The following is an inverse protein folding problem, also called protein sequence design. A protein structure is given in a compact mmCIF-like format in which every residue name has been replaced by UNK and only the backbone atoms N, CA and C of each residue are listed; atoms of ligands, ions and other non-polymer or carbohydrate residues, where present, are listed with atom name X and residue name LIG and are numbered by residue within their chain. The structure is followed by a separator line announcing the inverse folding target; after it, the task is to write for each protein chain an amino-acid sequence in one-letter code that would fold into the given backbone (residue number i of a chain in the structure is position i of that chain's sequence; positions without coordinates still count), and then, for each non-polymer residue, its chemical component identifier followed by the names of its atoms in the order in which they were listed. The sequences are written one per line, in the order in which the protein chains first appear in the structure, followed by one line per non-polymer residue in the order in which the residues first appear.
data_IF_276040180514
#
_entry.id   IF_276040180514
#
_cell.length_a   1.000
_cell.length_b   1.000
_cell.length_c   1.000
_cell.angle_alpha   90.00
_cell.angle_beta   90.00
_cell.angle_gamma   90.00
#
_symmetry.space_group_name_H-M   'P 1'
#
loop_
_entity.id
_entity.type
_entity.pdbx_description
1 polymer ?
2 non-polymer ?
3 non-polymer ?
4 non-polymer ?
5 water ?
#
# COMPACT_ATOMS: atom_id res chain seq x y z
N UNK A 11 -13.61 -13.10 -10.75
CA UNK A 11 -12.44 -12.32 -10.25
C UNK A 11 -12.35 -12.27 -8.73
N UNK A 12 -11.16 -12.56 -8.20
CA UNK A 12 -10.95 -12.52 -6.76
C UNK A 12 -9.97 -11.39 -6.42
N UNK A 13 -10.37 -10.54 -5.50
CA UNK A 13 -9.56 -9.39 -5.12
C UNK A 13 -8.94 -9.53 -3.75
N UNK A 14 -7.60 -9.43 -3.72
CA UNK A 14 -6.86 -9.52 -2.49
C UNK A 14 -6.70 -8.11 -1.96
N UNK A 15 -6.91 -7.95 -0.66
CA UNK A 15 -6.83 -6.66 0.00
C UNK A 15 -5.89 -6.78 1.20
N UNK A 16 -4.81 -6.00 1.18
CA UNK A 16 -3.87 -5.97 2.30
C UNK A 16 -3.84 -4.53 2.82
N UNK A 17 -4.27 -4.33 4.06
CA UNK A 17 -4.28 -3.00 4.63
C UNK A 17 -3.45 -2.83 5.89
N UNK A 18 -2.78 -1.69 6.01
CA UNK A 18 -1.96 -1.40 7.18
C UNK A 18 -2.79 -0.88 8.37
N UNK A 19 -3.86 -0.16 8.07
CA UNK A 19 -4.68 0.43 9.12
C UNK A 19 -5.67 -0.53 9.73
N UNK A 20 -5.45 -0.79 11.02
CA UNK A 20 -6.27 -1.71 11.77
C UNK A 20 -7.77 -1.46 11.66
N UNK A 21 -8.19 -0.21 11.79
CA UNK A 21 -9.63 0.10 11.74
C UNK A 21 -10.22 -0.15 10.35
N UNK A 22 -9.40 0.04 9.33
CA UNK A 22 -9.90 -0.20 7.97
C UNK A 22 -10.14 -1.70 7.81
N UNK A 23 -9.21 -2.51 8.31
CA UNK A 23 -9.36 -3.96 8.19
C UNK A 23 -10.61 -4.46 8.93
N UNK A 24 -10.82 -3.96 10.14
CA UNK A 24 -11.99 -4.34 10.93
C UNK A 24 -13.28 -3.94 10.21
N UNK A 25 -13.33 -2.71 9.72
CA UNK A 25 -14.52 -2.23 9.01
C UNK A 25 -14.81 -3.09 7.77
N UNK A 26 -13.78 -3.41 7.02
CA UNK A 26 -13.98 -4.22 5.83
C UNK A 26 -14.35 -5.65 6.24
N UNK A 27 -13.67 -6.20 7.25
CA UNK A 27 -13.98 -7.56 7.68
C UNK A 27 -15.45 -7.74 8.09
N UNK A 28 -16.00 -6.75 8.79
CA UNK A 28 -17.39 -6.83 9.23
C UNK A 28 -18.40 -6.76 8.09
N UNK A 29 -17.94 -6.34 6.91
CA UNK A 29 -18.79 -6.25 5.74
C UNK A 29 -18.74 -7.51 4.88
N UNK A 30 -17.76 -8.36 5.12
CA UNK A 30 -17.63 -9.60 4.35
C UNK A 30 -18.75 -10.61 4.60
N UNK A 31 -19.35 -11.10 3.53
CA UNK A 31 -20.41 -12.11 3.64
C UNK A 31 -19.81 -13.51 3.50
N UNK A 32 -20.41 -14.48 4.18
CA UNK A 32 -19.94 -15.86 4.15
C UNK A 32 -18.50 -15.87 4.61
N UNK A 33 -18.18 -15.04 5.60
CA UNK A 33 -16.83 -14.94 6.09
C UNK A 33 -16.19 -16.19 6.71
N UNK A 34 -14.94 -16.44 6.31
CA UNK A 34 -14.13 -17.54 6.82
C UNK A 34 -12.83 -16.94 7.31
N UNK A 35 -12.20 -17.53 8.31
CA UNK A 35 -10.94 -17.00 8.81
C UNK A 35 -9.83 -18.04 8.72
N UNK A 36 -8.79 -17.71 7.97
CA UNK A 36 -7.65 -18.62 7.83
C UNK A 36 -6.54 -18.12 8.76
N UNK A 37 -6.02 -18.99 9.61
CA UNK A 37 -4.93 -18.61 10.51
C UNK A 37 -3.70 -19.41 10.09
N UNK A 38 -2.64 -18.70 9.68
CA UNK A 38 -1.40 -19.29 9.19
C UNK A 38 -0.20 -18.41 9.43
N UNK A 39 0.92 -19.02 9.79
CA UNK A 39 2.14 -18.29 10.04
C UNK A 39 1.93 -17.07 10.90
N UNK A 40 1.04 -17.17 11.88
CA UNK A 40 0.80 -16.01 12.72
C UNK A 40 -0.07 -14.93 12.10
N UNK A 41 -0.67 -15.20 10.94
CA UNK A 41 -1.54 -14.22 10.27
C UNK A 41 -2.98 -14.71 10.19
N UNK A 42 -3.90 -13.77 10.03
CA UNK A 42 -5.31 -14.12 9.86
C UNK A 42 -5.76 -13.53 8.54
N UNK A 43 -6.36 -14.37 7.70
CA UNK A 43 -6.88 -13.93 6.42
C UNK A 43 -8.37 -14.15 6.43
N UNK A 44 -9.13 -13.13 6.03
CA UNK A 44 -10.57 -13.24 6.00
C UNK A 44 -10.98 -13.36 4.55
N UNK A 45 -11.80 -14.36 4.25
CA UNK A 45 -12.26 -14.54 2.88
C UNK A 45 -13.77 -14.58 2.89
N UNK A 46 -14.35 -14.31 1.72
CA UNK A 46 -15.78 -14.29 1.55
C UNK A 46 -16.09 -13.31 0.42
N UNK A 47 -17.27 -12.71 0.43
CA UNK A 47 -17.60 -11.76 -0.61
C UNK A 47 -17.89 -10.37 -0.04
N UNK A 48 -17.42 -9.35 -0.74
CA UNK A 48 -17.65 -7.96 -0.35
C UNK A 48 -18.60 -7.50 -1.44
N UNK A 49 -19.86 -7.27 -1.09
CA UNK A 49 -20.89 -6.88 -2.08
C UNK A 49 -20.89 -7.81 -3.30
N UNK A 50 -20.85 -9.12 -3.04
CA UNK A 50 -20.87 -10.10 -4.11
C UNK A 50 -19.55 -10.41 -4.80
N UNK A 51 -18.50 -9.64 -4.51
CA UNK A 51 -17.20 -9.90 -5.13
C UNK A 51 -16.32 -10.71 -4.18
N UNK A 52 -15.70 -11.79 -4.70
CA UNK A 52 -14.81 -12.61 -3.87
C UNK A 52 -13.58 -11.80 -3.42
N UNK A 53 -13.31 -11.80 -2.11
CA UNK A 53 -12.17 -11.07 -1.57
C UNK A 53 -11.36 -11.91 -0.59
N UNK A 54 -10.11 -11.52 -0.37
CA UNK A 54 -9.23 -12.17 0.61
C UNK A 54 -8.61 -10.95 1.30
N UNK A 55 -8.88 -10.80 2.60
CA UNK A 55 -8.44 -9.65 3.40
C UNK A 55 -7.42 -9.93 4.50
N UNK A 56 -6.37 -9.12 4.53
CA UNK A 56 -5.31 -9.28 5.51
C UNK A 56 -4.77 -7.96 6.03
N UNK A 57 -4.44 -7.93 7.31
CA UNK A 57 -3.82 -6.75 7.90
C UNK A 57 -2.33 -7.00 7.79
N UNK A 58 -1.60 -6.07 7.16
CA UNK A 58 -0.15 -6.21 7.02
C UNK A 58 0.59 -5.95 8.32
N UNK A 59 1.68 -6.68 8.52
CA UNK A 59 2.52 -6.47 9.69
C UNK A 59 3.46 -5.26 9.45
N UNK A 60 4.35 -5.01 10.38
CA UNK A 60 5.23 -3.86 10.26
C UNK A 60 6.61 -4.24 9.74
N UNK A 61 7.09 -3.55 8.71
CA UNK A 61 8.41 -3.91 8.21
C UNK A 61 8.31 -4.80 7.00
N UNK A 62 9.39 -4.87 6.22
CA UNK A 62 9.43 -5.62 4.97
C UNK A 62 9.16 -7.10 5.11
N UNK A 63 9.88 -7.77 5.99
CA UNK A 63 9.69 -9.21 6.14
C UNK A 63 8.30 -9.58 6.63
N UNK A 64 7.78 -8.87 7.63
CA UNK A 64 6.45 -9.19 8.13
C UNK A 64 5.40 -9.00 7.01
N UNK A 65 5.50 -7.91 6.26
CA UNK A 65 4.57 -7.69 5.16
C UNK A 65 4.71 -8.77 4.07
N UNK A 66 5.96 -9.13 3.74
CA UNK A 66 6.20 -10.15 2.74
C UNK A 66 5.64 -11.50 3.17
N UNK A 67 5.82 -11.83 4.45
CA UNK A 67 5.33 -13.09 4.98
C UNK A 67 3.82 -13.20 4.76
N UNK A 68 3.09 -12.17 5.18
CA UNK A 68 1.65 -12.19 5.03
C UNK A 68 1.19 -12.16 3.57
N UNK A 69 1.80 -11.32 2.75
CA UNK A 69 1.45 -11.22 1.34
C UNK A 69 1.67 -12.59 0.65
N UNK A 70 2.77 -13.26 0.99
CA UNK A 70 3.08 -14.57 0.41
C UNK A 70 2.00 -15.59 0.81
N UNK A 71 1.60 -15.59 2.08
CA UNK A 71 0.56 -16.51 2.50
C UNK A 71 -0.74 -16.20 1.78
N UNK A 72 -1.10 -14.92 1.67
CA UNK A 72 -2.35 -14.59 1.01
C UNK A 72 -2.34 -15.01 -0.46
N UNK A 73 -1.23 -14.73 -1.16
CA UNK A 73 -1.18 -15.07 -2.58
C UNK A 73 -1.16 -16.56 -2.88
N UNK A 74 -0.41 -17.30 -2.09
CA UNK A 74 -0.29 -18.75 -2.25
C UNK A 74 -1.57 -19.45 -1.90
N UNK A 75 -2.13 -19.11 -0.75
CA UNK A 75 -3.34 -19.76 -0.27
C UNK A 75 -4.63 -19.33 -0.99
N UNK A 76 -4.78 -18.04 -1.26
CA UNK A 76 -6.03 -17.56 -1.86
C UNK A 76 -6.00 -17.32 -3.36
N UNK A 77 -4.80 -17.16 -3.91
CA UNK A 77 -4.63 -16.94 -5.34
C UNK A 77 -5.59 -15.88 -5.92
N UNK A 78 -5.51 -14.64 -5.42
CA UNK A 78 -6.38 -13.57 -5.93
C UNK A 78 -5.89 -13.15 -7.32
N UNK A 79 -6.75 -12.49 -8.10
CA UNK A 79 -6.33 -12.05 -9.43
C UNK A 79 -5.60 -10.72 -9.39
N UNK A 80 -5.88 -9.93 -8.37
CA UNK A 80 -5.23 -8.63 -8.23
C UNK A 80 -5.10 -8.34 -6.73
N UNK A 81 -4.23 -7.40 -6.41
CA UNK A 81 -4.05 -7.00 -5.03
C UNK A 81 -4.23 -5.50 -4.88
N UNK A 82 -4.97 -5.12 -3.84
CA UNK A 82 -5.14 -3.72 -3.50
C UNK A 82 -4.42 -3.63 -2.14
N UNK A 83 -3.43 -2.76 -2.04
CA UNK A 83 -2.68 -2.58 -0.79
C UNK A 83 -2.83 -1.14 -0.27
N UNK A 84 -3.44 -1.00 0.90
CA UNK A 84 -3.71 0.31 1.49
C UNK A 84 -2.93 0.60 2.79
N UNK A 85 -2.91 1.87 3.18
CA UNK A 85 -2.25 2.23 4.42
C UNK A 85 -2.03 3.73 4.48
N UNK A 86 -1.05 4.15 5.28
CA UNK A 86 -0.70 5.55 5.45
C UNK A 86 0.80 5.69 5.20
N UNK A 87 1.25 6.91 4.93
CA UNK A 87 2.66 7.15 4.67
C UNK A 87 3.03 8.61 4.96
N UNK A 88 4.33 8.86 5.11
CA UNK A 88 4.80 10.21 5.33
C UNK A 88 4.97 10.78 3.93
N UNK A 89 4.58 12.03 3.72
CA UNK A 89 4.72 12.67 2.41
C UNK A 89 6.07 13.32 2.29
N UNK A 90 6.74 13.16 1.15
CA UNK A 90 8.07 13.74 0.92
C UNK A 90 8.01 15.02 0.08
N UNK A 91 7.00 15.12 -0.79
CA UNK A 91 6.85 16.31 -1.64
C UNK A 91 6.19 17.42 -0.82
N UNK A 92 6.79 18.62 -0.80
CA UNK A 92 6.27 19.77 -0.06
C UNK A 92 4.85 20.19 -0.44
N UNK A 93 4.47 19.91 -1.68
CA UNK A 93 3.14 20.27 -2.17
C UNK A 93 2.04 19.34 -1.68
N UNK A 94 2.42 18.23 -1.07
CA UNK A 94 1.43 17.30 -0.56
C UNK A 94 0.80 17.91 0.68
N UNK A 95 -0.43 17.48 0.97
CA UNK A 95 -1.17 17.92 2.13
C UNK A 95 -1.58 16.69 2.91
N UNK A 96 -1.70 16.84 4.22
CA UNK A 96 -2.14 15.72 5.04
C UNK A 96 -3.52 15.35 4.51
N UNK A 97 -3.76 14.05 4.35
CA UNK A 97 -5.03 13.61 3.82
C UNK A 97 -5.00 13.34 2.31
N UNK A 98 -3.94 13.76 1.62
CA UNK A 98 -3.84 13.45 0.18
C UNK A 98 -3.72 11.93 0.10
N UNK A 99 -4.13 11.35 -1.03
CA UNK A 99 -4.02 9.92 -1.22
C UNK A 99 -3.00 9.65 -2.33
N UNK A 100 -1.83 9.16 -1.97
CA UNK A 100 -0.83 8.85 -3.00
C UNK A 100 -1.12 7.50 -3.64
N UNK A 101 -1.11 7.47 -4.96
CA UNK A 101 -1.34 6.25 -5.71
C UNK A 101 0.00 5.93 -6.40
N UNK A 102 0.53 4.74 -6.09
CA UNK A 102 1.82 4.35 -6.63
C UNK A 102 1.85 4.10 -8.12
N UNK A 103 2.83 4.69 -8.80
CA UNK A 103 3.01 4.29 -10.21
C UNK A 103 4.08 3.20 -10.07
N UNK A 104 4.93 3.33 -9.06
CA UNK A 104 5.93 2.29 -8.75
C UNK A 104 6.39 2.38 -7.30
N UNK A 105 6.99 1.29 -6.83
CA UNK A 105 7.51 1.19 -5.46
C UNK A 105 8.97 0.74 -5.50
N UNK A 106 9.82 1.39 -4.70
CA UNK A 106 11.23 1.06 -4.62
C UNK A 106 11.70 1.01 -3.16
N UNK A 107 12.67 0.15 -2.87
CA UNK A 107 13.25 0.11 -1.51
C UNK A 107 14.23 1.26 -1.38
N UNK A 108 14.15 2.05 -0.32
CA UNK A 108 15.13 3.12 -0.17
C UNK A 108 16.38 2.66 0.56
N UNK A 109 16.30 1.45 1.12
CA UNK A 109 17.42 0.91 1.89
C UNK A 109 18.07 -0.37 1.31
N UNK A 110 17.90 -0.62 0.01
CA UNK A 110 18.54 -1.77 -0.64
C UNK A 110 19.72 -1.19 -1.45
N UNK A 111 20.87 -1.84 -1.39
CA UNK A 111 22.03 -1.31 -2.09
C UNK A 111 23.06 -2.36 -2.46
N UNK A 112 23.03 -2.78 -3.71
CA UNK A 112 24.02 -3.71 -4.24
C UNK A 112 24.61 -3.02 -5.48
N UNK A 113 24.72 -1.69 -5.40
CA UNK A 113 25.28 -0.91 -6.49
C UNK A 113 26.72 -1.30 -6.77
N UNK A 114 27.40 -1.83 -5.75
CA UNK A 114 28.80 -2.27 -5.92
C UNK A 114 28.88 -3.35 -7.00
N UNK A 115 27.77 -4.01 -7.25
CA UNK A 115 27.75 -5.05 -8.28
C UNK A 115 27.09 -4.59 -9.57
N UNK A 116 26.95 -3.29 -9.78
CA UNK A 116 26.36 -2.82 -11.01
C UNK A 116 24.85 -2.60 -11.06
N UNK A 117 24.13 -2.94 -9.98
CA UNK A 117 22.68 -2.74 -9.95
C UNK A 117 22.40 -1.28 -9.63
N UNK A 118 21.17 -0.85 -9.91
CA UNK A 118 20.71 0.49 -9.65
C UNK A 118 20.46 0.63 -8.13
N UNK A 119 20.62 1.81 -7.54
CA UNK A 119 20.36 1.95 -6.09
C UNK A 119 18.89 1.56 -5.80
N UNK A 120 18.66 0.82 -4.71
CA UNK A 120 17.32 0.38 -4.36
C UNK A 120 16.88 -0.95 -4.96
N UNK A 121 17.58 -1.36 -6.02
CA UNK A 121 17.28 -2.61 -6.72
C UNK A 121 17.99 -3.82 -6.10
N UNK A 122 17.31 -4.96 -6.02
CA UNK A 122 17.96 -6.18 -5.53
C UNK A 122 18.09 -7.11 -6.73
N UNK A 123 19.08 -8.02 -6.72
CA UNK A 123 19.26 -8.94 -7.86
C UNK A 123 18.02 -9.78 -8.15
N UNK A 124 17.68 -9.89 -9.44
CA UNK A 124 16.52 -10.67 -9.84
C UNK A 124 15.21 -9.89 -9.87
N UNK A 125 15.26 -8.62 -9.50
CA UNK A 125 14.04 -7.83 -9.51
C UNK A 125 14.23 -6.59 -10.33
N UNK A 126 13.11 -5.96 -10.70
CA UNK A 126 13.17 -4.71 -11.47
C UNK A 126 13.62 -3.70 -10.39
N UNK A 127 14.26 -2.61 -10.81
CA UNK A 127 14.73 -1.62 -9.86
C UNK A 127 13.54 -0.99 -9.13
N UNK A 128 12.42 -0.91 -9.84
CA UNK A 128 11.18 -0.39 -9.27
C UNK A 128 10.05 -1.33 -9.66
N UNK A 129 9.14 -1.63 -8.73
CA UNK A 129 8.03 -2.54 -9.02
C UNK A 129 6.85 -1.68 -9.47
N UNK A 130 6.34 -1.94 -10.66
CA UNK A 130 5.26 -1.13 -11.24
C UNK A 130 3.84 -1.57 -10.99
N UNK A 131 3.05 -0.64 -10.47
CA UNK A 131 1.64 -0.89 -10.23
C UNK A 131 0.97 -1.06 -11.60
N UNK A 132 -0.15 -1.75 -11.62
CA UNK A 132 -0.87 -2.02 -12.85
C UNK A 132 -1.64 -0.78 -13.35
N UNK A 133 -1.46 -0.43 -14.62
CA UNK A 133 -2.11 0.72 -15.24
C UNK A 133 -3.61 0.79 -15.00
N UNK A 134 -4.28 -0.34 -15.19
CA UNK A 134 -5.72 -0.38 -15.00
C UNK A 134 -6.15 -0.24 -13.55
N UNK A 135 -5.37 -0.82 -12.64
CA UNK A 135 -5.70 -0.74 -11.21
C UNK A 135 -5.50 0.71 -10.75
N UNK A 136 -4.44 1.35 -11.27
CA UNK A 136 -4.14 2.74 -10.96
C UNK A 136 -5.31 3.61 -11.43
N UNK A 137 -5.74 3.43 -12.68
CA UNK A 137 -6.83 4.24 -13.22
C UNK A 137 -8.10 4.05 -12.39
N UNK A 138 -8.40 2.81 -12.05
CA UNK A 138 -9.59 2.51 -11.26
C UNK A 138 -9.53 3.18 -9.88
N UNK A 139 -8.35 3.13 -9.25
CA UNK A 139 -8.16 3.72 -7.92
C UNK A 139 -8.37 5.23 -7.96
N UNK A 140 -7.75 5.87 -8.94
CA UNK A 140 -7.89 7.29 -9.08
C UNK A 140 -9.35 7.72 -9.30
N UNK A 141 -10.12 6.95 -10.07
CA UNK A 141 -11.52 7.27 -10.33
C UNK A 141 -12.32 7.13 -9.03
N UNK A 142 -12.07 6.05 -8.29
CA UNK A 142 -12.76 5.85 -7.02
C UNK A 142 -12.42 6.94 -5.99
N UNK A 143 -11.14 7.29 -5.92
CA UNK A 143 -10.67 8.32 -5.00
C UNK A 143 -11.34 9.68 -5.32
N UNK A 144 -11.34 10.06 -6.59
CA UNK A 144 -11.93 11.34 -6.98
C UNK A 144 -13.44 11.37 -6.72
N UNK A 145 -14.09 10.23 -6.94
CA UNK A 145 -15.52 10.10 -6.76
C UNK A 145 -15.88 10.32 -5.30
N UNK A 146 -14.91 10.07 -4.42
CA UNK A 146 -15.13 10.24 -3.00
C UNK A 146 -14.61 11.60 -2.53
N UNK A 147 -14.31 12.47 -3.51
CA UNK A 147 -13.87 13.83 -3.24
C UNK A 147 -12.52 13.90 -2.54
N UNK A 148 -11.71 12.88 -2.76
CA UNK A 148 -10.38 12.85 -2.19
C UNK A 148 -9.42 13.23 -3.30
N UNK A 149 -8.22 13.62 -2.92
CA UNK A 149 -7.21 14.04 -3.86
C UNK A 149 -6.13 12.97 -4.07
N UNK A 150 -6.09 12.42 -5.28
CA UNK A 150 -5.12 11.40 -5.65
C UNK A 150 -3.90 12.06 -6.28
N UNK A 151 -2.71 11.61 -5.87
CA UNK A 151 -1.47 12.11 -6.41
C UNK A 151 -0.71 10.85 -6.81
N UNK A 152 -0.41 10.71 -8.09
CA UNK A 152 0.29 9.52 -8.57
C UNK A 152 1.77 9.74 -8.47
N UNK A 153 2.50 8.73 -7.97
CA UNK A 153 3.93 8.89 -7.86
C UNK A 153 4.66 7.73 -7.20
N UNK A 154 5.96 7.91 -7.02
CA UNK A 154 6.79 6.88 -6.43
C UNK A 154 6.72 6.83 -4.90
N UNK A 155 6.56 5.63 -4.36
CA UNK A 155 6.54 5.43 -2.91
C UNK A 155 7.78 4.59 -2.62
N UNK A 156 8.56 4.99 -1.61
CA UNK A 156 9.76 4.22 -1.24
C UNK A 156 9.49 3.61 0.14
N UNK A 157 10.05 2.41 0.37
CA UNK A 157 9.87 1.67 1.64
C UNK A 157 11.20 1.26 2.24
N UNK A 158 11.26 1.14 3.57
CA UNK A 158 12.51 0.74 4.22
C UNK A 158 12.19 0.37 5.66
N UNK A 159 13.05 -0.40 6.33
CA UNK A 159 12.80 -0.80 7.72
C UNK A 159 13.23 0.24 8.76
N UNK A 160 13.83 1.33 8.29
CA UNK A 160 14.21 2.43 9.18
C UNK A 160 13.12 3.50 9.06
N UNK A 161 12.40 3.75 10.14
CA UNK A 161 11.36 4.79 10.15
C UNK A 161 12.03 6.14 9.92
N UNK A 162 11.50 6.93 9.00
CA UNK A 162 12.06 8.24 8.65
C UNK A 162 11.34 9.38 9.35
N UNK A 163 12.07 10.15 10.14
CA UNK A 163 11.48 11.31 10.82
C UNK A 163 12.57 12.30 11.26
N UNK A 164 13.67 12.34 10.51
CA UNK A 164 14.76 13.24 10.81
C UNK A 164 15.27 13.90 9.55
N UNK A 165 16.06 14.96 9.70
CA UNK A 165 16.57 15.67 8.53
C UNK A 165 17.57 14.85 7.74
N UNK A 166 18.42 14.10 8.43
CA UNK A 166 19.44 13.28 7.79
C UNK A 166 18.86 12.16 6.93
N UNK A 167 17.98 11.35 7.53
CA UNK A 167 17.38 10.25 6.79
C UNK A 167 16.55 10.78 5.63
N UNK A 168 15.88 11.90 5.88
CA UNK A 168 15.06 12.53 4.86
C UNK A 168 15.92 12.97 3.69
N UNK A 169 17.05 13.59 4.01
CA UNK A 169 17.99 14.08 3.00
C UNK A 169 18.52 12.95 2.14
N UNK A 170 18.81 11.81 2.78
CA UNK A 170 19.34 10.67 2.05
C UNK A 170 18.33 10.15 1.03
N UNK A 171 17.09 10.03 1.45
CA UNK A 171 16.04 9.56 0.56
C UNK A 171 15.85 10.51 -0.61
N UNK A 172 15.81 11.81 -0.35
CA UNK A 172 15.63 12.78 -1.43
C UNK A 172 16.82 12.77 -2.36
N UNK A 173 17.99 12.43 -1.85
CA UNK A 173 19.14 12.38 -2.71
C UNK A 173 19.05 11.15 -3.62
N UNK A 174 18.72 10.00 -3.02
CA UNK A 174 18.65 8.77 -3.78
C UNK A 174 17.41 8.65 -4.67
N UNK A 175 16.31 9.29 -4.27
CA UNK A 175 15.08 9.23 -5.03
C UNK A 175 14.43 10.60 -5.16
N UNK A 176 15.00 11.48 -6.01
CA UNK A 176 14.45 12.83 -6.20
C UNK A 176 12.97 12.86 -6.51
N UNK A 177 12.47 11.80 -7.16
CA UNK A 177 11.06 11.73 -7.53
C UNK A 177 10.14 11.03 -6.52
N UNK A 178 10.71 10.58 -5.40
CA UNK A 178 9.89 9.89 -4.41
C UNK A 178 8.98 10.91 -3.75
N UNK A 179 7.70 10.59 -3.58
CA UNK A 179 6.79 11.52 -2.94
C UNK A 179 6.22 11.04 -1.60
N UNK A 180 6.37 9.75 -1.30
CA UNK A 180 5.87 9.20 -0.03
C UNK A 180 6.82 8.10 0.45
N UNK A 181 6.87 7.91 1.76
CA UNK A 181 7.73 6.89 2.35
C UNK A 181 7.01 6.17 3.49
N UNK A 182 7.17 4.85 3.52
CA UNK A 182 6.60 4.07 4.60
C UNK A 182 7.41 2.77 4.75
N UNK A 183 6.84 1.76 5.39
CA UNK A 183 7.63 0.57 5.67
C UNK A 183 7.24 -0.78 5.09
N UNK A 184 6.18 -0.82 4.27
CA UNK A 184 5.75 -2.09 3.72
C UNK A 184 5.42 -2.15 2.24
N UNK A 185 5.05 -1.02 1.63
CA UNK A 185 4.62 -1.07 0.22
C UNK A 185 5.46 -1.86 -0.77
N UNK A 186 6.77 -1.60 -0.78
CA UNK A 186 7.64 -2.26 -1.74
C UNK A 186 7.75 -3.76 -1.50
N UNK A 187 7.73 -4.17 -0.23
CA UNK A 187 7.80 -5.61 0.05
C UNK A 187 6.56 -6.32 -0.51
N UNK A 188 5.38 -5.70 -0.36
CA UNK A 188 4.15 -6.29 -0.87
C UNK A 188 4.19 -6.29 -2.42
N UNK A 189 4.66 -5.19 -3.00
CA UNK A 189 4.76 -5.13 -4.48
C UNK A 189 5.72 -6.21 -4.99
N UNK A 190 6.81 -6.39 -4.26
CA UNK A 190 7.84 -7.39 -4.58
C UNK A 190 7.23 -8.80 -4.59
N UNK A 191 6.49 -9.15 -3.53
CA UNK A 191 5.84 -10.46 -3.48
C UNK A 191 4.86 -10.61 -4.66
N UNK A 192 4.04 -9.59 -4.91
CA UNK A 192 3.09 -9.64 -6.01
C UNK A 192 3.83 -9.90 -7.31
N UNK A 193 4.94 -9.20 -7.49
CA UNK A 193 5.76 -9.37 -8.68
C UNK A 193 6.23 -10.82 -8.82
N UNK A 194 6.71 -11.40 -7.74
CA UNK A 194 7.16 -12.79 -7.84
C UNK A 194 6.03 -13.78 -8.15
N UNK A 195 4.80 -13.43 -7.79
CA UNK A 195 3.67 -14.29 -8.09
C UNK A 195 2.99 -13.85 -9.39
N UNK A 196 3.55 -12.83 -10.05
CA UNK A 196 2.99 -12.29 -11.28
C UNK A 196 1.53 -11.85 -11.06
N UNK A 197 1.28 -11.16 -9.95
CA UNK A 197 -0.06 -10.68 -9.64
C UNK A 197 -0.09 -9.15 -9.72
N UNK A 198 -0.99 -8.58 -10.56
CA UNK A 198 -1.13 -7.13 -10.73
C UNK A 198 -1.49 -6.47 -9.39
N UNK A 199 -0.89 -5.32 -9.10
CA UNK A 199 -1.23 -4.66 -7.83
C UNK A 199 -1.30 -3.15 -7.98
N UNK A 200 -1.83 -2.51 -6.95
CA UNK A 200 -1.88 -1.07 -6.87
C UNK A 200 -1.73 -0.77 -5.38
N UNK A 201 -0.88 0.21 -5.09
CA UNK A 201 -0.59 0.63 -3.71
C UNK A 201 -1.13 2.04 -3.54
N UNK A 202 -1.87 2.21 -2.46
CA UNK A 202 -2.48 3.48 -2.11
C UNK A 202 -2.11 3.81 -0.67
N UNK A 203 -1.78 5.08 -0.41
CA UNK A 203 -1.41 5.47 0.95
C UNK A 203 -1.94 6.88 1.26
N UNK A 204 -2.63 6.99 2.39
CA UNK A 204 -3.15 8.30 2.83
C UNK A 204 -1.96 9.01 3.51
N UNK A 205 -1.74 10.27 3.17
CA UNK A 205 -0.61 11.00 3.75
C UNK A 205 -0.95 11.53 5.16
N UNK A 206 -0.21 11.05 6.15
CA UNK A 206 -0.45 11.42 7.55
C UNK A 206 0.32 12.67 8.00
N UNK A 207 1.43 12.96 7.32
CA UNK A 207 2.22 14.13 7.66
C UNK A 207 3.12 14.47 6.48
N UNK A 208 3.57 15.72 6.42
CA UNK A 208 4.42 16.14 5.32
C UNK A 208 5.79 16.65 5.79
N UNK A 209 6.85 16.11 5.19
CA UNK A 209 8.21 16.52 5.54
C UNK A 209 8.38 18.04 5.67
N UNK A 210 9.09 18.44 6.72
CA UNK A 210 9.38 19.84 7.02
C UNK A 210 8.13 20.66 7.34
N UNK A 211 7.05 19.99 7.72
CA UNK A 211 5.81 20.69 8.06
C UNK A 211 5.20 20.10 9.33
N UNK A 212 4.88 20.97 10.29
CA UNK A 212 4.27 20.57 11.56
C UNK A 212 2.85 20.06 11.30
N UNK A 213 2.58 18.84 11.72
CA UNK A 213 1.25 18.25 11.51
C UNK A 213 0.28 18.75 12.59
N UNK A 214 -0.94 19.07 12.17
CA UNK A 214 -1.96 19.56 13.10
C UNK A 214 -2.65 18.42 13.84
N UNK A 215 -2.92 17.33 13.13
CA UNK A 215 -3.59 16.17 13.70
C UNK A 215 -2.56 15.22 14.30
N UNK A 216 -2.96 14.46 15.32
CA UNK A 216 -2.06 13.47 15.92
C UNK A 216 -2.25 12.23 15.07
N UNK A 217 -1.29 11.32 15.07
CA UNK A 217 -1.46 10.13 14.26
C UNK A 217 -2.80 9.42 14.51
N UNK A 218 -3.20 9.40 15.78
CA UNK A 218 -4.45 8.76 16.16
C UNK A 218 -5.67 9.44 15.53
N UNK A 219 -5.72 10.77 15.59
CA UNK A 219 -6.83 11.51 15.00
C UNK A 219 -6.79 11.36 13.46
N UNK A 220 -5.60 11.29 12.90
CA UNK A 220 -5.49 11.13 11.45
C UNK A 220 -6.11 9.78 11.08
N UNK A 221 -5.64 8.74 11.76
CA UNK A 221 -6.09 7.38 11.55
C UNK A 221 -7.59 7.18 11.68
N UNK A 222 -8.20 7.82 12.67
CA UNK A 222 -9.65 7.68 12.87
C UNK A 222 -10.41 8.10 11.62
N UNK A 223 -9.93 9.15 10.96
CA UNK A 223 -10.57 9.65 9.75
C UNK A 223 -10.14 8.88 8.48
N UNK A 224 -8.85 8.69 8.32
CA UNK A 224 -8.31 8.01 7.14
C UNK A 224 -8.69 6.55 7.00
N UNK A 225 -8.76 5.83 8.12
CA UNK A 225 -9.12 4.42 8.07
C UNK A 225 -10.55 4.26 7.58
N UNK A 226 -11.47 5.12 8.04
CA UNK A 226 -12.86 5.04 7.59
C UNK A 226 -12.94 5.38 6.11
N UNK A 227 -12.27 6.47 5.70
CA UNK A 227 -12.29 6.91 4.29
C UNK A 227 -11.72 5.83 3.40
N UNK A 228 -10.61 5.23 3.83
CA UNK A 228 -9.97 4.19 3.06
C UNK A 228 -10.85 2.96 2.92
N UNK A 229 -11.57 2.55 3.97
CA UNK A 229 -12.42 1.36 3.83
C UNK A 229 -13.50 1.58 2.76
N UNK A 230 -14.06 2.79 2.72
CA UNK A 230 -15.09 3.10 1.72
C UNK A 230 -14.47 3.12 0.33
N UNK A 231 -13.28 3.69 0.21
CA UNK A 231 -12.57 3.72 -1.07
C UNK A 231 -12.34 2.28 -1.56
N UNK A 232 -11.91 1.39 -0.66
CA UNK A 232 -11.67 0.00 -1.05
C UNK A 232 -12.95 -0.70 -1.50
N UNK A 233 -14.03 -0.45 -0.76
CA UNK A 233 -15.31 -1.05 -1.10
C UNK A 233 -15.74 -0.59 -2.49
N UNK A 234 -15.49 0.68 -2.79
CA UNK A 234 -15.85 1.25 -4.10
C UNK A 234 -14.94 0.70 -5.19
N UNK A 235 -13.66 0.56 -4.88
CA UNK A 235 -12.70 0.04 -5.85
C UNK A 235 -12.98 -1.44 -6.14
N UNK A 236 -13.32 -2.21 -5.10
CA UNK A 236 -13.65 -3.62 -5.31
C UNK A 236 -14.83 -3.73 -6.29
N UNK A 237 -15.87 -2.92 -6.04
CA UNK A 237 -17.04 -2.92 -6.91
C UNK A 237 -16.64 -2.51 -8.33
N UNK A 238 -15.90 -1.41 -8.45
CA UNK A 238 -15.49 -0.94 -9.76
C UNK A 238 -14.71 -1.99 -10.57
N UNK A 239 -13.78 -2.69 -9.94
CA UNK A 239 -13.00 -3.70 -10.63
C UNK A 239 -13.81 -4.95 -10.94
N UNK A 240 -14.95 -5.09 -10.27
CA UNK A 240 -15.81 -6.24 -10.48
C UNK A 240 -16.83 -6.00 -11.59
N UNK A 241 -17.51 -4.85 -11.54
CA UNK A 241 -18.54 -4.54 -12.53
C UNK A 241 -18.35 -3.24 -13.29
N UNK A 242 -17.11 -2.76 -13.37
CA UNK A 242 -16.84 -1.53 -14.09
C UNK A 242 -17.36 -0.29 -13.39
X LIG B 1 -22.63 -2.23 -5.09
X LIG B 1 -22.08 -1.81 -3.82
X LIG B 1 -21.24 -0.65 -3.85
X LIG B 1 -20.83 -0.36 -2.45
X LIG B 1 -20.16 0.91 -2.46
X LIG B 1 -20.06 1.49 -1.17
X LIG B 1 -19.57 2.90 -1.24
X LIG B 1 -18.19 3.08 -1.63
X LIG B 1 -17.91 4.47 -1.69
X LIG B 1 -18.69 4.96 -2.86
X LIG B 1 -18.83 6.42 -2.94
X LIG B 1 -19.42 6.78 -4.22
X LIG B 1 -20.63 5.89 -4.43
X LIG B 1 -21.30 6.01 -5.70
X LIG B 1 -22.43 5.07 -5.83
X LIG B 1 -22.50 4.21 -4.59
X LIG B 1 -23.47 3.17 -4.74
X LIG B 1 -23.60 2.38 -3.56
X LIG C 1 3.68 5.05 11.60
X LIG C 1 4.87 4.37 11.86
X LIG C 1 4.54 3.40 12.78
X LIG C 1 5.66 2.60 13.31
X LIG C 1 4.99 1.75 14.34
X LIG C 1 5.56 0.97 15.44
X LIG C 1 4.40 0.75 16.51
X LIG C 1 3.20 0.00 16.07
X LIG D 1 3.98 1.79 9.12
X LIG D 1 4.10 0.24 9.57
X LIG D 1 4.29 2.38 7.88
X LIG D 1 4.40 1.49 6.93
X LIG D 1 4.35 3.56 7.99
X LIG D 1 5.67 4.38 8.02
X LIG E 1 9.36 12.37 7.61
X LIG E 1 8.02 12.54 6.97
X LIG E 1 8.28 12.22 5.52
X LIG E 1 7.06 11.53 7.41
#
# INVERSE_FOLDING_TARGET
FQGAMDPEFSMKIGIIGAMEEEVTLLRDKIENRQTISLGGCEIYTGQLNGTEVALLKSGIGKVAAALGATLLLEHCKPDVIINTGSAGGLAPTLKVGDIVVSDEARYHDADVTAFGYEYGQLPGCPAGFKADDKLIAAAEACIAELNLNAVRGLIVSGDAFINGSVGLAKIRHNFPQAIAVEMEATAIAHVCHNFNVPFVVVRAISDVADQQSHLSFDEFLAVAAKQSSLMVESLVQKLAHG
PE5 C50 O1 C1 C2 O2 C3 C4 O3 C5 C6 O4 C7 C8 O5 C9 C10 O6 C11
PE5 C50 O1 C1 C2 O2 C3 C4 O3
GOL C1 O1 C2 O2 C3 O3
IPA C1 C2 C3 O2
#
